data_IF_321018358452
#
_entry.id   IF_321018358452
#
_cell.length_a   1.000
_cell.length_b   1.000
_cell.length_c   1.000
_cell.angle_alpha   90.00
_cell.angle_beta   90.00
_cell.angle_gamma   90.00
#
_symmetry.space_group_name_H-M   'P 1'
#
loop_
_entity.id
_entity.type
_entity.pdbx_description
1 polymer ?
#
# COMPACT_ATOMS: atom_id res chain seq x y z
N UNK A 1 8.13 -14.75 -22.22
CA UNK A 1 7.38 -14.29 -21.36
C UNK A 1 8.08 -12.72 -20.80
N UNK A 2 7.45 -11.95 -20.76
CA UNK A 2 8.00 -10.08 -20.76
C UNK A 2 8.76 -9.90 -19.50
N UNK A 3 10.38 -10.27 -19.40
CA UNK A 3 10.66 -9.42 -18.22
C UNK A 3 10.12 -7.92 -17.28
N UNK A 4 8.68 -7.91 -17.81
CA UNK A 4 7.94 -6.12 -17.36
C UNK A 4 7.48 -7.01 -16.33
N UNK A 5 6.26 -7.84 -16.26
CA UNK A 5 5.52 -8.60 -15.52
C UNK A 5 5.79 -8.43 -14.10
N UNK A 6 7.24 -9.14 -13.84
CA UNK A 6 8.32 -8.88 -12.57
C UNK A 6 8.49 -7.89 -11.57
N UNK A 7 8.66 -7.24 -12.99
CA UNK A 7 9.75 -5.71 -12.12
C UNK A 7 8.55 -5.01 -11.66
N UNK A 8 6.81 -5.23 -12.23
CA UNK A 8 6.10 -4.14 -11.20
C UNK A 8 6.04 -4.54 -10.15
N UNK A 9 5.74 -6.00 -9.78
CA UNK A 9 5.56 -6.88 -8.48
C UNK A 9 6.93 -6.06 -7.33
N UNK A 10 8.00 -5.00 -7.31
CA UNK A 10 9.03 -4.88 -6.71
C UNK A 10 8.64 -3.67 -5.83
N UNK A 11 8.42 -4.35 -4.25
CA UNK A 11 8.09 -3.47 -3.43
C UNK A 11 9.13 -2.40 -3.35
N UNK A 12 8.45 -1.10 -3.77
CA UNK A 12 9.02 -0.09 -3.46
C UNK A 12 8.95 0.70 -1.94
N UNK A 13 8.08 0.61 -1.51
CA UNK A 13 8.17 1.35 -0.29
C UNK A 13 7.61 0.30 0.86
N UNK A 14 7.77 0.74 2.29
CA UNK A 14 7.13 -0.19 3.10
C UNK A 14 6.49 0.81 4.25
N UNK A 15 5.44 0.86 5.15
CA UNK A 15 5.15 1.60 6.15
C UNK A 15 4.37 0.96 7.14
N UNK A 16 4.50 0.73 8.61
CA UNK A 16 3.56 0.67 9.72
C UNK A 16 2.90 1.88 9.54
N UNK A 17 1.67 1.35 10.34
CA UNK A 17 0.82 2.14 11.15
C UNK A 17 0.96 2.99 12.70
N UNK A 18 0.77 3.35 13.04
CA UNK A 18 1.04 4.15 14.31
C UNK A 18 0.96 3.16 15.33
N UNK A 19 -0.07 1.89 15.31
CA UNK A 19 -0.26 1.14 16.08
C UNK A 19 0.64 -0.26 15.95
N UNK A 20 1.21 -0.04 14.71
CA UNK A 20 1.86 -1.35 14.33
C UNK A 20 0.83 -2.80 14.22
N UNK A 21 -0.42 -2.45 13.78
CA UNK A 21 -1.48 -3.51 13.92
C UNK A 21 -1.86 -3.73 12.07
N UNK A 22 -0.94 -2.29 11.32
CA UNK A 22 -0.92 -2.43 9.89
C UNK A 22 -0.39 -2.35 9.16
N UNK A 23 0.80 -2.93 8.15
CA UNK A 23 1.39 -3.08 7.51
C UNK A 23 0.95 -2.17 5.84
N UNK A 24 1.87 -1.33 5.54
CA UNK A 24 1.62 -0.90 4.22
C UNK A 24 2.63 -0.71 3.15
N UNK A 25 2.37 -1.70 2.08
CA UNK A 25 3.29 -1.73 0.99
C UNK A 25 3.28 -1.49 -0.17
N UNK A 26 4.00 -0.54 -0.53
CA UNK A 26 3.43 0.04 -2.50
C UNK A 26 4.54 -0.97 -3.23
N UNK A 27 4.77 -0.87 -4.30
CA UNK A 27 5.42 -1.57 -5.64
C UNK A 27 5.63 -0.38 -6.68
N UNK A 28 6.08 -1.01 -7.58
CA UNK A 28 6.72 -0.09 -9.04
C UNK A 28 5.50 -0.12 -9.54
N UNK A 29 4.70 -1.00 -9.75
CA UNK A 29 3.10 -1.67 -10.71
C UNK A 29 2.13 -0.37 -10.13
N UNK A 30 2.55 0.41 -9.50
CA UNK A 30 1.26 1.45 -8.57
C UNK A 30 0.06 0.68 -7.86
N UNK A 31 0.46 -0.03 -7.29
CA UNK A 31 -0.50 -1.18 -5.95
C UNK A 31 0.07 -0.55 -4.51
N UNK A 32 -0.73 -1.15 -3.99
CA UNK A 32 -0.45 -0.65 -2.24
C UNK A 32 -1.20 -1.73 -1.70
N UNK A 33 -0.70 -2.29 -1.21
CA UNK A 33 -1.33 -4.16 -0.19
C UNK A 33 -1.12 -3.46 1.00
N UNK A 34 -1.69 -3.77 1.63
CA UNK A 34 -2.46 -3.43 3.10
C UNK A 34 -2.39 -4.96 3.49
N UNK A 35 -1.90 -5.09 4.68
CA UNK A 35 -1.95 -6.12 5.70
C UNK A 35 -2.23 -5.84 6.99
N UNK A 36 -3.02 -7.03 7.49
CA UNK A 36 -3.36 -6.89 9.38
C UNK A 36 -2.76 -7.89 10.29
N UNK A 37 -2.02 -7.43 11.30
CA UNK A 37 -1.45 -8.47 11.96
C UNK A 37 -2.90 -9.36 12.61
N UNK A 38 -2.88 -10.52 12.28
CA UNK A 38 -4.14 -11.46 13.23
C UNK A 38 -3.88 -11.25 14.78
N UNK A 39 -4.97 -11.21 15.24
CA UNK A 39 -5.10 -11.23 16.94
C UNK A 39 -4.47 -12.25 17.51
N UNK A 40 -3.93 -12.20 18.83
CA UNK A 40 -3.11 -13.01 19.77
C UNK A 40 -3.99 -14.06 19.62
N UNK A 41 -3.75 -15.57 19.48
CA UNK A 41 -4.69 -16.47 19.64
C UNK A 41 -4.19 -17.12 21.16
N UNK A 42 -4.36 -17.26 22.03
CA UNK A 42 -4.51 -18.06 23.47
C UNK A 42 -3.82 -19.28 23.13
N UNK A 43 -4.07 -20.35 21.77
CA UNK A 43 -4.27 -21.94 22.12
C UNK A 43 -3.22 -21.66 20.98
N UNK A 44 -2.34 -20.72 19.84
CA UNK A 44 -1.44 -20.85 19.56
C UNK A 44 -0.52 -19.95 19.82
N UNK A 45 0.94 -20.10 20.72
CA UNK A 45 1.62 -19.52 20.76
C UNK A 45 2.55 -19.08 20.16
N UNK A 46 2.82 -19.62 19.06
CA UNK A 46 3.58 -19.84 17.87
C UNK A 46 3.19 -19.36 16.63
N UNK A 47 2.17 -18.95 16.38
CA UNK A 47 1.25 -18.02 15.52
C UNK A 47 1.13 -16.94 15.62
N UNK A 48 2.13 -15.97 16.42
CA UNK A 48 1.98 -14.93 17.22
C UNK A 48 2.89 -13.76 16.03
N UNK A 49 1.93 -12.96 15.27
CA UNK A 49 2.49 -11.69 14.41
C UNK A 49 2.06 -12.09 13.14
N UNK A 50 1.22 -13.28 12.34
CA UNK A 50 1.47 -13.45 11.12
C UNK A 50 1.10 -12.22 10.30
N UNK A 51 1.10 -11.30 9.12
CA UNK A 51 0.40 -10.10 8.37
C UNK A 51 -0.36 -10.55 7.50
N UNK A 52 -1.28 -11.01 7.52
CA UNK A 52 -2.52 -11.29 6.24
C UNK A 52 -2.69 -10.18 5.59
N UNK A 53 -3.23 -10.61 4.12
CA UNK A 53 -3.64 -9.41 3.31
C UNK A 53 -4.69 -9.11 3.86
N UNK A 54 -4.92 -7.35 3.93
CA UNK A 54 -6.38 -6.88 4.10
C UNK A 54 -6.75 -6.33 3.19
N UNK A 55 -6.33 -5.67 1.94
CA UNK A 55 -6.68 -4.98 1.57
C UNK A 55 -5.68 -4.81 0.34
N UNK A 56 -6.34 -4.60 -1.09
CA UNK A 56 -5.20 -3.99 -1.90
C UNK A 56 -5.93 -3.21 -2.95
N UNK A 57 -5.25 -2.03 -3.66
CA UNK A 57 -5.64 -1.23 -3.89
C UNK A 57 -4.44 -0.27 -5.50
N UNK A 58 -5.24 -0.53 -6.55
CA UNK A 58 -4.61 0.27 -7.57
C UNK A 58 -4.66 1.31 -7.46
N UNK A 59 -3.55 2.12 -6.99
CA UNK A 59 -3.40 3.64 -6.60
C UNK A 59 -3.05 4.74 -7.83
N UNK A 60 -2.23 4.31 -8.11
CA UNK A 60 -1.10 4.92 -9.63
C UNK A 60 -1.46 4.06 -10.77
N UNK A 61 -1.96 4.54 -12.07
CA UNK A 61 -1.33 3.90 -13.10
C UNK A 61 -0.47 4.78 -14.10
N UNK A 62 0.15 4.01 -15.38
CA UNK A 62 0.60 4.76 -16.41
C UNK A 62 0.27 5.77 -16.51
N UNK A 63 0.58 7.20 -16.47
CA UNK A 63 0.38 8.44 -17.26
C UNK A 63 1.38 9.15 -18.52
N UNK A 64 0.90 9.76 -19.25
CA UNK A 64 2.15 10.15 -19.87
C UNK A 64 1.48 12.28 -20.15
N UNK A 65 2.52 12.76 -19.65
CA UNK A 65 2.41 14.15 -20.13
C UNK A 65 2.64 14.21 -21.59
N UNK A 66 1.63 15.08 -22.08
CA UNK A 66 1.59 15.07 -23.75
C UNK A 66 2.71 16.59 -24.22
N UNK A 67 2.69 17.44 -23.04
CA UNK A 67 3.40 18.74 -22.94
C UNK A 67 4.53 18.70 -22.70
N UNK A 68 4.79 18.09 -22.32
CA UNK A 68 6.56 17.91 -21.46
C UNK A 68 6.95 16.19 -22.45
N UNK A 69 5.96 16.11 -22.87
CA UNK A 69 6.66 14.95 -23.09
C UNK A 69 7.11 13.52 -22.49
N UNK A 70 6.30 13.33 -21.01
CA UNK A 70 7.02 12.59 -20.50
C UNK A 70 6.26 11.08 -19.44
N UNK A 71 6.67 10.45 -19.35
CA UNK A 71 6.13 9.10 -18.92
C UNK A 71 5.98 9.10 -17.54
N UNK A 72 5.16 9.26 -16.46
CA UNK A 72 4.50 9.33 -15.76
C UNK A 72 4.59 7.62 -14.82
N UNK A 73 5.58 7.79 -14.30
CA UNK A 73 5.33 6.18 -13.93
C UNK A 73 4.60 5.77 -12.53
N UNK A 74 4.03 5.04 -12.22
CA UNK A 74 3.00 4.30 -11.75
C UNK A 74 3.64 4.21 -10.25
N UNK A 75 4.65 3.79 -10.32
CA UNK A 75 5.58 3.41 -8.97
C UNK A 75 5.17 4.21 -7.85
N UNK A 76 4.55 3.71 -6.52
CA UNK A 76 4.58 3.96 -5.51
C UNK A 76 6.08 4.68 -4.78
N UNK A 77 6.16 6.07 -4.53
CA UNK A 77 7.33 6.25 -4.09
C UNK A 77 7.62 6.46 -2.45
N UNK A 78 6.30 6.41 -1.97
CA UNK A 78 5.96 7.16 -0.46
C UNK A 78 4.80 6.61 -0.12
N UNK A 79 4.54 6.22 0.83
CA UNK A 79 3.58 5.33 1.72
C UNK A 79 3.51 7.07 3.43
N UNK A 80 2.26 7.57 3.81
CA UNK A 80 2.07 7.83 4.87
C UNK A 80 0.51 7.70 5.41
N UNK A 81 0.79 7.00 6.58
CA UNK A 81 -0.48 6.78 7.64
C UNK A 81 -0.99 8.06 8.16
N UNK A 82 -2.12 8.21 8.11
CA UNK A 82 -2.78 9.61 8.64
C UNK A 82 -3.17 9.03 9.77
N UNK A 83 -3.44 9.47 11.05
CA UNK A 83 -4.29 9.81 12.34
C UNK A 83 -5.67 9.31 11.80
N UNK A 84 -6.11 7.89 12.53
CA UNK A 84 -7.84 7.65 12.75
C UNK A 84 -8.32 8.61 13.32
N UNK A 85 -9.13 9.45 12.40
CA UNK A 85 -10.54 10.63 12.55
C UNK A 85 -11.95 9.73 12.95
N UNK A 86 -11.94 8.59 12.25
CA UNK A 86 -13.37 7.81 12.12
C UNK A 86 -13.15 6.79 11.58
N UNK A 87 -14.51 5.86 11.60
CA UNK A 87 -14.64 3.85 11.31
C UNK A 87 -14.14 3.48 10.18
N UNK A 88 -12.84 4.21 10.17
CA UNK A 88 -12.08 3.99 8.59
C UNK A 88 -10.52 4.19 8.98
N UNK A 89 -9.62 3.58 8.15
CA UNK A 89 -8.11 4.31 8.37
C UNK A 89 -8.45 4.58 6.75
N UNK A 90 -7.58 5.25 7.18
CA UNK A 90 -6.40 6.13 5.69
C UNK A 90 -4.88 6.60 5.83
N UNK A 91 -4.74 6.19 4.42
CA UNK A 91 -3.11 6.84 4.15
C UNK A 91 -2.83 7.35 2.84
N UNK A 92 -1.89 8.31 2.47
CA UNK A 92 -1.35 8.92 1.62
C UNK A 92 -0.63 8.04 1.27
N UNK A 93 -0.67 7.99 -0.72
CA UNK A 93 1.00 7.23 -1.32
C UNK A 93 0.89 8.52 -2.69
N UNK A 94 2.13 8.38 -2.64
CA UNK A 94 2.17 9.12 -3.78
C UNK A 94 3.47 8.55 -4.70
N UNK A 95 2.93 8.74 -6.12
CA UNK A 95 4.04 8.37 -7.03
C UNK A 95 5.09 10.26 -7.68
N UNK A 96 5.88 10.63 -8.57
CA UNK A 96 6.58 11.40 -8.73
C UNK A 96 5.72 12.84 -9.11
N UNK A 97 4.62 12.45 -9.27
CA UNK A 97 3.82 13.50 -10.03
C UNK A 97 2.32 13.85 -8.83
N UNK A 98 1.77 12.91 -8.68
CA UNK A 98 0.45 12.51 -8.15
C UNK A 98 0.36 11.97 -6.63
N UNK A 99 -0.74 12.96 -5.70
CA UNK A 99 -0.86 12.14 -4.67
C UNK A 99 -2.19 12.05 -4.10
N UNK A 100 -1.94 10.84 -3.82
CA UNK A 100 -3.71 9.77 -3.30
C UNK A 100 -4.02 9.63 -2.56
N UNK A 101 -5.46 9.86 -1.44
CA UNK A 101 -5.64 9.36 -0.19
C UNK A 101 -6.43 8.02 -0.73
N UNK A 102 -6.05 7.52 -0.18
CA UNK A 102 -6.81 5.86 0.46
C UNK A 102 -7.31 5.48 1.50
N UNK A 103 -8.95 4.93 1.61
CA UNK A 103 -9.60 5.21 3.18
C UNK A 103 -10.59 4.03 2.72
N UNK A 104 -10.26 3.07 3.83
CA UNK A 104 -10.89 1.95 4.03
C UNK A 104 -11.34 1.47 4.78
N UNK A 105 -12.17 1.05 4.93
CA UNK A 105 -13.79 0.73 6.66
C UNK A 105 -12.92 -0.33 7.68
N UNK A 106 -12.98 -0.12 8.38
CA UNK A 106 -12.53 -1.11 9.69
C UNK A 106 -13.47 -2.16 9.32
N UNK A 107 -13.25 -3.35 9.21
CA UNK A 107 -13.68 -4.68 9.40
C UNK A 107 -13.98 -4.70 10.55
N UNK A 108 -14.93 -5.31 10.65
CA UNK A 108 -16.12 -6.08 12.20
C UNK A 108 -15.69 -7.07 12.23
#
# INVERSE_FOLDING_TARGET
>A
ASCSALSADIISTVEFNHTGELLATGDKGGRVVIFQREPESKNDPYNQGEYNVYSTFQSHEPEFDYLKSLEIEEKINKIKWLPQQNAAHSLLSTNGFNRQSLHFPLTY
#
